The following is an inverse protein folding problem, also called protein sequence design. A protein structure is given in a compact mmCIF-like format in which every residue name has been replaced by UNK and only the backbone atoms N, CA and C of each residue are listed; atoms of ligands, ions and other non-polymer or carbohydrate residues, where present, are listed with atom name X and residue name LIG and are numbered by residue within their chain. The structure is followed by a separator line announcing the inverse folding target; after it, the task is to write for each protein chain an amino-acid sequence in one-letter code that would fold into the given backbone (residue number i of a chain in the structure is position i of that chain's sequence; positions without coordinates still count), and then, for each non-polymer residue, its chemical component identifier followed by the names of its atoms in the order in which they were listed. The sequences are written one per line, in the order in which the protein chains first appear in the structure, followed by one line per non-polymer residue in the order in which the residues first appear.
data_IF_564323073818
#
_entry.id   IF_564323073818
#
_cell.length_a   1.000
_cell.length_b   1.000
_cell.length_c   1.000
_cell.angle_alpha   90.00
_cell.angle_beta   90.00
_cell.angle_gamma   90.00
#
_symmetry.space_group_name_H-M   'P 1'
#
loop_
_entity.id
_entity.type
_entity.pdbx_description
1 polymer ?
#
# COMPACT_ATOMS: atom_id res chain seq x y z
N UNK A 1 -4.14 -29.81 26.78
CA UNK A 1 -3.08 -28.87 27.15
C UNK A 1 -3.72 -27.43 27.10
N UNK A 2 -4.19 -26.51 28.21
CA UNK A 2 -3.87 -25.05 27.74
C UNK A 2 -2.53 -24.30 27.62
N UNK A 3 -2.20 -24.46 26.15
CA UNK A 3 -0.81 -23.92 25.84
C UNK A 3 -0.83 -22.39 26.15
N UNK A 4 0.09 -22.40 27.29
CA UNK A 4 0.33 -20.95 27.82
C UNK A 4 0.59 -19.88 26.56
N UNK A 5 0.02 -18.83 26.80
CA UNK A 5 -0.05 -18.02 26.03
C UNK A 5 1.57 -16.81 26.07
N UNK A 6 1.82 -17.39 24.46
CA UNK A 6 3.34 -16.87 24.56
C UNK A 6 3.46 -15.72 24.81
N UNK A 7 4.20 -14.92 25.73
CA UNK A 7 4.63 -13.50 26.27
C UNK A 7 5.11 -12.79 24.86
N UNK A 8 4.70 -11.41 24.46
CA UNK A 8 5.69 -10.91 23.44
C UNK A 8 7.33 -11.00 23.65
N UNK A 9 7.44 -11.01 24.97
CA UNK A 9 9.12 -10.52 25.08
C UNK A 9 10.34 -12.27 24.81
N UNK A 10 9.03 -13.26 24.96
CA UNK A 10 9.60 -14.64 24.34
C UNK A 10 9.83 -14.71 22.89
N UNK A 11 8.91 -13.59 22.17
CA UNK A 11 8.57 -14.18 20.67
C UNK A 11 9.52 -13.01 20.07
N UNK A 12 9.52 -11.75 20.78
CA UNK A 12 10.43 -10.67 20.36
C UNK A 12 11.31 -9.82 21.09
N UNK A 13 12.32 -9.74 21.38
CA UNK A 13 13.47 -8.71 21.84
C UNK A 13 13.28 -7.50 21.55
N UNK A 14 12.69 -6.64 22.33
CA UNK A 14 12.48 -5.63 22.68
C UNK A 14 13.75 -4.80 21.64
N UNK A 15 14.60 -5.00 22.50
CA UNK A 15 15.76 -3.84 22.12
C UNK A 15 16.01 -3.53 20.38
N UNK A 16 16.17 -4.86 20.20
CA UNK A 16 16.81 -4.90 18.47
C UNK A 16 15.02 -4.27 17.60
N UNK A 17 13.79 -4.30 17.98
CA UNK A 17 12.99 -4.10 17.47
C UNK A 17 12.85 -2.44 17.67
N UNK A 18 13.25 -1.82 18.67
CA UNK A 18 13.04 -0.34 18.77
C UNK A 18 13.77 0.57 18.39
N UNK A 19 15.28 -0.37 18.04
CA UNK A 19 16.75 0.34 17.42
C UNK A 19 16.29 0.34 16.01
N UNK A 20 15.59 -0.85 15.22
CA UNK A 20 15.05 -0.94 13.96
C UNK A 20 14.34 0.54 13.28
N UNK A 21 13.74 0.37 14.53
CA UNK A 21 11.91 1.75 14.16
C UNK A 21 13.13 2.84 14.16
N UNK A 22 13.78 3.41 14.82
CA UNK A 22 14.82 4.34 15.21
C UNK A 22 15.44 4.51 13.85
N UNK A 23 16.22 3.60 13.24
CA UNK A 23 17.21 3.51 11.55
C UNK A 23 15.97 3.45 10.73
N UNK A 24 14.75 3.78 10.69
CA UNK A 24 14.07 3.73 9.36
C UNK A 24 13.55 2.56 9.11
N UNK A 25 13.59 1.62 9.79
CA UNK A 25 13.43 0.02 9.19
C UNK A 25 11.70 -0.14 9.47
N UNK A 26 11.59 -0.84 8.68
CA UNK A 26 9.28 -0.88 8.32
C UNK A 26 10.02 -2.54 8.69
N UNK A 27 8.43 -2.90 9.25
CA UNK A 27 8.13 -4.19 9.43
C UNK A 27 7.11 -4.12 8.31
N UNK A 28 6.53 -4.88 7.07
CA UNK A 28 5.61 -5.85 6.57
C UNK A 28 4.68 -7.16 7.10
N UNK A 29 3.63 -6.74 7.76
CA UNK A 29 2.29 -7.49 7.61
C UNK A 29 1.77 -8.04 6.15
N UNK A 30 1.73 -9.26 6.33
CA UNK A 30 1.09 -9.78 5.26
C UNK A 30 -0.42 -10.13 6.01
N UNK A 31 -1.48 -9.42 4.67
CA UNK A 31 -2.98 -9.85 5.60
C UNK A 31 -3.76 -10.92 4.73
N UNK A 32 -3.42 -11.41 3.97
CA UNK A 32 -3.66 -13.05 3.32
C UNK A 32 -3.76 -13.94 4.05
N UNK A 33 -2.72 -14.50 4.65
CA UNK A 33 -2.79 -15.46 5.59
C UNK A 33 -4.18 -15.18 6.73
N UNK A 34 -4.21 -14.26 7.13
CA UNK A 34 -5.68 -14.02 8.12
C UNK A 34 -7.08 -13.98 7.68
N UNK A 35 -6.86 -14.15 6.14
CA UNK A 35 -8.22 -13.92 5.39
C UNK A 35 -8.58 -15.58 4.81
N UNK A 36 -7.40 -15.88 4.29
CA UNK A 36 -7.38 -17.21 3.94
C UNK A 36 -7.78 -18.31 4.69
N UNK A 37 -7.06 -18.89 6.01
CA UNK A 37 -7.56 -19.91 6.41
C UNK A 37 -7.16 -20.08 8.10
N UNK A 38 -8.19 -20.19 8.39
CA UNK A 38 -8.40 -20.40 10.37
C UNK A 38 -7.60 -20.53 11.27
N UNK A 39 -6.88 -21.33 10.91
CA UNK A 39 -5.72 -21.78 11.44
C UNK A 39 -4.37 -20.97 11.61
N UNK A 40 -4.08 -20.29 10.27
CA UNK A 40 -3.08 -19.24 10.23
C UNK A 40 -3.76 -17.98 10.90
N UNK A 41 -4.96 -17.51 10.28
CA UNK A 41 -5.75 -16.26 11.44
C UNK A 41 -5.25 -16.21 12.77
N UNK A 42 -5.35 -16.89 13.09
CA UNK A 42 -5.21 -17.17 14.64
C UNK A 42 -3.56 -16.94 14.90
N UNK A 43 -2.35 -17.58 14.24
CA UNK A 43 -1.07 -16.87 14.46
C UNK A 43 -0.84 -15.55 14.07
N UNK A 44 -1.57 -15.56 12.29
CA UNK A 44 -1.10 -14.05 12.21
C UNK A 44 -1.80 -13.31 12.65
N UNK A 45 -2.73 -12.75 13.29
CA UNK A 45 -3.02 -12.15 14.44
C UNK A 45 -2.53 -12.12 15.88
N UNK A 46 -1.93 -13.22 16.61
CA UNK A 46 -1.19 -13.34 17.35
C UNK A 46 -0.38 -12.69 17.48
N UNK A 47 0.61 -12.93 16.72
CA UNK A 47 2.08 -12.52 15.94
C UNK A 47 2.40 -11.31 15.48
N UNK A 48 1.41 -10.72 14.87
CA UNK A 48 1.24 -9.25 14.68
C UNK A 48 1.14 -8.18 15.94
N UNK A 49 -0.54 -8.85 16.86
CA UNK A 49 -0.48 -8.11 17.89
C UNK A 49 1.01 -8.17 18.67
N UNK A 50 1.51 -9.09 19.10
CA UNK A 50 2.39 -9.31 19.92
C UNK A 50 4.02 -8.27 19.11
N UNK A 51 4.55 -8.32 18.04
CA UNK A 51 5.01 -7.02 17.17
C UNK A 51 4.30 -5.91 17.62
N UNK A 52 3.58 -5.59 17.75
CA UNK A 52 2.70 -4.24 17.72
C UNK A 52 2.84 -4.25 19.10
N UNK A 53 2.73 -4.57 19.95
CA UNK A 53 3.01 -4.04 21.61
C UNK A 53 3.97 -3.50 22.09
N UNK A 54 5.18 -3.96 20.86
CA UNK A 54 6.38 -3.45 20.87
C UNK A 54 6.98 -1.79 19.98
N UNK A 55 6.44 -2.29 18.73
CA UNK A 55 6.49 -1.33 17.70
C UNK A 55 5.64 0.28 18.18
N UNK A 56 4.72 -0.38 19.13
CA UNK A 56 3.64 0.80 19.04
C UNK A 56 2.50 1.12 17.70
N UNK A 57 2.36 0.27 17.00
CA UNK A 57 1.83 1.10 15.60
C UNK A 57 2.79 1.60 14.71
N UNK A 58 4.46 1.77 14.90
CA UNK A 58 5.35 2.72 14.53
C UNK A 58 5.50 1.69 13.56
N UNK A 59 6.27 2.12 12.19
CA UNK A 59 7.02 1.45 11.01
C UNK A 59 6.50 0.12 10.87
N UNK A 60 5.09 0.08 10.44
CA UNK A 60 4.31 -0.92 9.70
C UNK A 60 4.19 -0.71 8.66
N UNK A 61 3.95 -1.59 8.01
CA UNK A 61 3.12 -1.67 6.15
C UNK A 61 2.15 -2.62 6.42
N UNK A 62 1.21 -2.39 5.48
CA UNK A 62 0.38 -3.32 5.33
C UNK A 62 0.70 -3.91 4.61
N UNK A 63 0.67 -5.81 3.49
CA UNK A 63 0.73 -6.29 1.73
C UNK A 63 -0.18 -7.24 1.79
N UNK A 64 -0.33 -7.74 1.22
CA UNK A 64 -1.82 -8.82 0.71
C UNK A 64 -0.59 -10.17 0.69
N UNK A 65 0.75 -10.02 0.14
CA UNK A 65 0.97 -11.17 -0.03
C UNK A 65 0.52 -12.13 -0.64
N UNK A 66 -0.86 -11.98 -2.19
CA UNK A 66 -1.79 -12.91 -2.74
C UNK A 66 -1.10 -13.39 -3.68
N UNK A 67 -1.50 -15.18 -3.52
CA UNK A 67 -0.97 -16.11 -4.38
C UNK A 67 -2.33 -15.30 -5.59
N UNK A 68 -3.11 -15.17 -5.36
CA UNK A 68 -4.76 -15.51 -6.34
C UNK A 68 -5.14 -13.71 -6.46
N UNK A 69 -5.68 -13.03 -7.30
CA UNK A 69 -6.48 -12.11 -7.10
C UNK A 69 -7.99 -11.81 -6.47
N UNK A 70 -8.44 -12.87 -6.01
CA UNK A 70 -9.78 -12.72 -5.29
C UNK A 70 -9.37 -12.74 -3.22
N UNK A 71 -7.87 -12.53 -3.61
CA UNK A 71 -7.25 -12.61 -2.35
C UNK A 71 -7.10 -11.11 -2.06
N UNK A 72 -7.11 -10.19 -3.33
CA UNK A 72 -6.73 -8.94 -3.24
C UNK A 72 -8.42 -8.09 -2.23
N UNK A 73 -7.59 -7.07 -2.02
CA UNK A 73 -8.43 -5.85 -0.94
C UNK A 73 -8.46 -4.46 -1.48
N UNK A 74 -9.67 -3.74 -1.15
CA UNK A 74 -9.00 -2.31 -1.37
C UNK A 74 -8.26 -1.66 -0.74
N UNK A 75 -7.85 -0.25 -0.75
CA UNK A 75 -6.51 0.17 0.12
C UNK A 75 -7.08 0.37 1.54
N UNK A 76 -8.40 1.05 1.53
CA UNK A 76 -9.14 1.19 2.96
C UNK A 76 -9.71 -0.39 3.53
N UNK A 77 -10.12 -1.43 2.66
CA UNK A 77 -10.23 -2.47 3.57
C UNK A 77 -9.09 -3.21 4.28
N UNK A 78 -7.50 -2.78 3.48
CA UNK A 78 -6.60 -3.46 3.68
C UNK A 78 -6.43 -2.26 5.36
N UNK A 79 -6.58 -1.08 4.97
CA UNK A 79 -6.98 -0.13 6.41
C UNK A 79 -7.11 -0.54 7.76
N UNK A 80 -8.24 -1.44 7.27
CA UNK A 80 -9.39 -1.69 8.19
C UNK A 80 -9.36 -2.98 8.77
N UNK A 81 -8.68 -3.67 8.19
CA UNK A 81 -7.76 -5.14 8.38
C UNK A 81 -6.91 -4.73 9.26
N UNK A 82 -5.96 -3.53 9.41
CA UNK A 82 -5.10 -3.25 10.64
C UNK A 82 -6.05 -3.27 11.77
N UNK A 83 -6.92 -2.95 11.81
CA UNK A 83 -7.95 -3.11 13.54
C UNK A 83 -7.60 -4.08 13.92
N UNK A 84 -7.79 -5.37 13.25
CA UNK A 84 -7.54 -6.84 13.89
C UNK A 84 -5.91 -7.46 14.32
N UNK A 85 -5.23 -6.08 13.61
CA UNK A 85 -3.99 -6.57 14.33
C UNK A 85 -3.91 -5.63 15.44
N UNK A 86 -4.57 -4.72 15.50
CA UNK A 86 -4.10 -3.94 16.73
C UNK A 86 -3.68 -2.28 16.84
N UNK A 87 -3.96 -2.14 15.02
CA UNK A 87 -3.05 -0.87 14.78
C UNK A 87 -4.84 0.39 14.99
N UNK A 88 -4.63 1.61 15.39
CA UNK A 88 -5.09 2.55 15.40
C UNK A 88 -5.48 3.27 13.94
N UNK A 89 -6.60 3.34 13.50
CA UNK A 89 -7.34 3.83 12.51
C UNK A 89 -6.50 5.02 11.64
N UNK A 90 -5.54 5.66 12.50
CA UNK A 90 -4.36 6.79 11.82
C UNK A 90 -3.40 5.41 11.27
N UNK A 91 -2.81 4.74 11.99
CA UNK A 91 -1.84 4.08 11.74
C UNK A 91 -2.26 2.98 10.38
N UNK A 92 -3.19 2.41 10.54
CA UNK A 92 -3.95 1.55 9.02
C UNK A 92 -4.14 2.34 8.12
N UNK A 93 -4.42 3.54 8.22
CA UNK A 93 -4.26 4.31 7.01
C UNK A 93 -2.70 4.72 6.54
N UNK A 94 -1.95 5.06 7.64
CA UNK A 94 -0.44 5.44 7.47
C UNK A 94 0.39 4.20 6.46
N UNK A 95 0.10 2.51 7.21
CA UNK A 95 0.29 1.36 7.03
C UNK A 95 0.29 1.31 5.88
N UNK A 96 -0.49 1.36 4.93
CA UNK A 96 -0.93 1.75 3.43
C UNK A 96 -0.85 2.60 2.32
N UNK A 97 -0.34 4.00 3.05
CA UNK A 97 0.32 4.74 2.29
C UNK A 97 1.27 5.20 2.86
N UNK A 98 2.04 6.71 3.74
CA UNK A 98 3.09 7.32 4.37
C UNK A 98 4.06 6.36 4.51
N UNK A 99 3.72 5.37 4.99
CA UNK A 99 4.88 4.05 5.47
C UNK A 99 5.38 3.48 4.35
N UNK A 100 4.29 3.19 3.45
CA UNK A 100 4.71 2.68 2.49
C UNK A 100 5.64 3.49 1.16
N UNK A 101 5.13 4.49 0.87
CA UNK A 101 5.90 5.71 0.84
C UNK A 101 7.40 5.90 1.30
N UNK A 102 7.76 5.82 2.68
CA UNK A 102 8.93 6.34 3.20
C UNK A 102 9.96 4.60 2.56
N UNK A 103 8.63 3.57 3.20
CA UNK A 103 9.81 2.15 2.62
C UNK A 103 10.48 2.06 1.11
N UNK A 104 9.98 2.57 0.42
CA UNK A 104 10.40 2.74 -1.39
C UNK A 104 11.63 4.12 -1.49
N UNK A 105 11.51 5.11 -0.64
CA UNK A 105 12.56 6.07 -0.62
C UNK A 105 13.85 5.65 -0.04
N UNK A 106 13.32 5.07 1.27
CA UNK A 106 14.24 4.63 1.58
C UNK A 106 15.11 3.20 1.16
N UNK A 107 14.43 2.95 0.22
CA UNK A 107 14.78 1.70 -0.59
C UNK A 107 16.00 2.20 -1.67
N UNK A 108 15.50 3.29 -1.90
CA UNK A 108 16.22 4.35 -3.33
C UNK A 108 17.46 4.40 -2.42
N UNK A 109 17.50 5.12 -1.48
CA UNK A 109 18.81 5.78 -0.56
C UNK A 109 19.90 4.65 -0.53
N UNK A 110 19.27 3.56 -0.27
CA UNK A 110 20.26 2.27 0.10
C UNK A 110 21.28 2.07 -1.61
N UNK A 111 20.32 2.05 -2.55
CA UNK A 111 20.97 1.92 -4.26
C UNK A 111 21.73 2.96 -4.27
N UNK A 112 21.72 4.44 -3.64
CA UNK A 112 22.45 5.46 -4.08
C UNK A 112 23.15 5.61 -3.24
N UNK A 113 24.80 5.89 -2.98
CA UNK A 113 25.80 6.28 -2.12
C UNK A 113 24.83 7.26 -0.96
N UNK A 114 24.91 6.82 -0.20
CA UNK A 114 24.21 7.29 1.71
C UNK A 114 23.19 8.73 0.85
N UNK A 115 22.42 8.43 0.27
CA UNK A 115 21.13 9.56 0.30
C UNK A 115 21.30 10.31 -1.04
N UNK A 116 22.41 10.49 -1.94
CA UNK A 116 22.44 11.13 -3.48
C UNK A 116 21.45 10.65 -3.83
N UNK A 117 20.62 10.96 -4.52
CA UNK A 117 19.57 10.61 -5.95
C UNK A 117 19.96 11.34 -7.02
N UNK A 118 20.82 10.28 -7.82
CA UNK A 118 21.15 10.57 -9.31
C UNK A 118 20.39 10.20 -10.39
N UNK A 119 19.71 11.27 -11.15
CA UNK A 119 18.87 11.65 -12.32
C UNK A 119 19.56 11.84 -13.21
N UNK A 120 19.59 11.28 -14.92
CA UNK A 120 19.69 11.62 -15.80
C UNK A 120 18.75 12.05 -16.61
N UNK A 121 18.63 13.47 -17.04
CA UNK A 121 17.32 13.61 -17.82
C UNK A 121 17.77 12.96 -19.27
N UNK A 122 16.82 12.12 -19.87
CA UNK A 122 17.25 12.00 -21.14
C UNK A 122 16.45 12.99 -22.04
N UNK A 123 17.29 13.32 -23.01
CA UNK A 123 16.65 14.30 -24.50
C UNK A 123 15.44 13.80 -24.67
N UNK A 124 14.38 15.00 -24.53
CA UNK A 124 13.05 15.16 -25.22
C UNK A 124 13.19 14.29 -26.68
N UNK A 125 12.80 13.49 -27.84
CA UNK A 125 12.21 13.52 -29.02
C UNK A 125 11.68 14.81 -29.49
N UNK A 126 12.47 14.84 -30.73
CA UNK A 126 11.64 16.53 -31.18
C UNK A 126 10.04 16.23 -31.25
N UNK A 127 9.16 16.83 -31.29
CA UNK A 127 8.13 17.25 -31.11
C UNK A 127 7.26 16.94 -32.45
N UNK A 128 6.85 15.88 -33.18
CA UNK A 128 6.87 15.75 -34.16
C UNK A 128 5.36 16.87 -35.01
N UNK A 129 5.52 17.83 -35.78
CA UNK A 129 4.68 18.89 -36.07
C UNK A 129 3.38 18.53 -36.37
N UNK A 130 2.68 17.86 -35.84
CA UNK A 130 0.90 17.58 -36.38
C UNK A 130 0.94 18.52 -37.52
N UNK A 131 0.95 18.03 -38.37
CA UNK A 131 -0.08 18.69 -39.72
C UNK A 131 -1.06 18.34 -39.81
N UNK A 132 -1.96 19.61 -39.64
CA UNK A 132 -3.10 20.61 -39.83
C UNK A 132 -3.74 19.56 -40.63
N UNK A 133 -4.60 18.62 -41.20
CA UNK A 133 -5.43 18.43 -42.46
C UNK A 133 -6.62 19.24 -42.18
N UNK A 134 -6.27 20.28 -42.70
CA UNK A 134 -7.66 21.44 -43.06
C UNK A 134 -8.32 20.40 -43.54
N UNK A 135 -9.36 19.45 -43.57
CA UNK A 135 -10.31 19.05 -44.56
C UNK A 135 -11.61 19.36 -44.32
N UNK A 136 -11.65 20.72 -44.99
CA UNK A 136 -13.18 21.48 -45.40
C UNK A 136 -14.15 19.76 -45.59
N UNK A 137 -14.91 19.56 -45.32
CA UNK A 137 -16.05 18.91 -45.10
C UNK A 137 -17.13 19.89 -45.07
N UNK A 138 -17.59 21.05 -46.45
CA UNK A 138 -18.74 21.45 -46.51
C UNK A 138 -20.19 21.05 -45.84
N UNK A 139 -21.21 21.87 -45.26
CA UNK A 139 -22.20 22.20 -44.90
C UNK A 139 -22.63 21.21 -45.89
N UNK A 140 -23.55 20.52 -45.10
CA UNK A 140 -24.86 19.68 -45.55
C UNK A 140 -25.93 19.75 -44.03
N UNK A 141 -26.50 21.23 -44.42
CA UNK A 141 -27.84 21.37 -43.47
C UNK A 141 -28.77 20.40 -44.07
N UNK A 142 -29.69 19.65 -42.75
CA UNK A 142 -30.52 19.04 -42.86
C UNK A 142 -31.89 19.37 -41.58
N UNK A 143 -32.22 20.35 -41.72
CA UNK A 143 -33.51 20.63 -40.36
C UNK A 143 -34.30 19.44 -40.75
N UNK A 144 -34.71 18.69 -39.28
CA UNK A 144 -35.31 18.09 -38.86
C UNK A 144 -36.02 18.83 -37.51
N UNK A 145 -36.56 19.53 -37.05
CA UNK A 145 -37.59 19.35 -35.89
C UNK A 145 -38.42 18.28 -35.95
N UNK A 146 -38.11 17.41 -34.87
CA UNK A 146 -39.48 17.28 -34.33
C UNK A 146 -39.75 17.08 -32.89
N UNK A 147 -40.25 18.13 -31.90
CA UNK A 147 -40.99 17.94 -30.55
C UNK A 147 -41.00 16.22 -30.53
N UNK A 148 -40.62 15.71 -28.82
CA UNK A 148 -42.34 15.37 -28.11
C UNK A 148 -41.46 15.07 -26.60
N UNK A 149 -42.34 16.15 -25.75
CA UNK A 149 -42.32 16.11 -24.76
C UNK A 149 -43.06 14.33 -24.07
N UNK A 150 -42.37 14.05 -22.16
CA UNK A 150 -43.45 13.89 -21.71
C UNK A 150 -43.02 12.59 -20.45
N UNK A 151 -42.77 13.55 -19.70
CA UNK A 151 -42.89 13.50 -17.83
C UNK A 151 -41.66 12.29 -17.08
#
# INVERSE_FOLDING_TARGET
EIVKPITPAELFSSLPLVQAIERGVYFELLYVPAIKDSTMRRYTISNAYNLLQICRGKNIVLSSGAEKPIQLRGPYDVANIGWLFGLSGSNGKAAVSTNTRAVLLHGEARKTACGVVYTVKKPQPPEEEEENDDDDDDDDDDDDDDDDDDD
#
